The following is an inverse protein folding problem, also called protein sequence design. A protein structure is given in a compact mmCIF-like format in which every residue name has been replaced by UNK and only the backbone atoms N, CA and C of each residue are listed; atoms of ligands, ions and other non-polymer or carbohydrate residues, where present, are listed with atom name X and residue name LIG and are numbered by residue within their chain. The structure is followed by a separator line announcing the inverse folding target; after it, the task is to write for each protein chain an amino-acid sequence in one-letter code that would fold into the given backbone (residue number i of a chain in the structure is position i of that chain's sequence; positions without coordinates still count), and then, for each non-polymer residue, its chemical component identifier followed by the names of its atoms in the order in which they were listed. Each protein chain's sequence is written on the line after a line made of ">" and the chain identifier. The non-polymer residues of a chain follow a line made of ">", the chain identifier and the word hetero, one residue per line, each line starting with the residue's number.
data_IF_893236150569
#
_entry.id   IF_893236150569
#
_cell.length_a   1.000
_cell.length_b   1.000
_cell.length_c   1.000
_cell.angle_alpha   90.00
_cell.angle_beta   90.00
_cell.angle_gamma   90.00
#
_symmetry.space_group_name_H-M   'P 1'
#
loop_
_entity.id
_entity.type
_entity.pdbx_description
1 polymer ?
#
# COMPACT_ATOMS: atom_id res chain seq x y z
N UNK A 1 12.19 -26.14 13.27
CA UNK A 1 11.27 -25.99 12.90
C UNK A 1 10.71 -24.32 12.89
N UNK A 2 10.79 -23.49 12.04
CA UNK A 2 10.60 -22.12 12.19
C UNK A 2 9.19 -21.64 11.46
N UNK A 3 8.35 -21.77 13.00
CA UNK A 3 6.86 -21.03 13.19
C UNK A 3 6.98 -19.91 11.58
N UNK A 4 6.10 -20.10 11.20
CA UNK A 4 5.44 -19.03 9.78
C UNK A 4 5.78 -17.24 10.26
N UNK A 5 5.88 -16.33 10.00
CA UNK A 5 5.92 -14.86 10.49
C UNK A 5 4.58 -14.58 11.05
N UNK A 6 3.47 -15.01 10.09
CA UNK A 6 1.78 -14.87 10.75
C UNK A 6 1.64 -15.51 11.84
N UNK A 7 2.23 -16.93 12.17
CA UNK A 7 1.95 -17.46 13.19
C UNK A 7 2.42 -17.11 14.44
N UNK A 8 3.67 -16.29 14.40
CA UNK A 8 4.49 -15.74 15.12
C UNK A 8 3.79 -14.34 16.22
N UNK A 9 3.49 -13.89 15.04
CA UNK A 9 2.87 -12.14 15.13
C UNK A 9 1.01 -12.81 15.51
N UNK A 10 0.80 -13.97 15.07
CA UNK A 10 -0.40 -13.80 15.98
C UNK A 10 -0.65 -14.37 17.35
N UNK A 11 0.83 -15.48 17.74
CA UNK A 11 0.55 -15.72 19.18
C UNK A 11 1.39 -14.87 19.96
N UNK A 12 2.03 -14.08 19.48
CA UNK A 12 3.00 -12.78 20.62
C UNK A 12 1.43 -12.24 20.45
N UNK A 13 0.43 -11.55 19.44
CA UNK A 13 -0.47 -10.55 19.57
C UNK A 13 -1.17 -10.78 21.23
N UNK A 14 -1.65 -12.36 20.78
CA UNK A 14 -2.18 -12.99 22.23
C UNK A 14 -2.06 -12.88 23.48
N UNK A 15 0.05 -12.88 23.21
CA UNK A 15 0.37 -12.60 24.97
C UNK A 15 0.01 -11.45 25.75
N UNK A 16 0.92 -10.26 24.41
CA UNK A 16 0.94 -9.11 24.71
C UNK A 16 -0.27 -8.57 25.03
N UNK A 17 -1.60 -9.20 24.67
CA UNK A 17 -3.14 -8.54 24.54
C UNK A 17 -3.37 -8.77 26.55
N UNK A 18 -2.78 -9.36 26.84
CA UNK A 18 -2.81 -9.65 28.87
C UNK A 18 -2.51 -8.60 29.51
N UNK A 19 -1.73 -7.65 28.73
CA UNK A 19 -0.89 -6.72 29.91
C UNK A 19 -1.52 -5.23 29.70
N UNK A 20 -2.49 -5.20 31.04
CA UNK A 20 -3.26 -4.01 30.76
C UNK A 20 -2.45 -2.58 30.58
N UNK A 21 -2.93 -1.52 29.94
CA UNK A 21 -2.28 -0.30 29.89
C UNK A 21 -1.72 -0.17 28.74
N UNK A 22 -1.18 -1.45 27.95
CA UNK A 22 -0.42 -1.40 26.96
C UNK A 22 -1.07 -2.08 25.53
N UNK A 23 -1.14 -0.94 24.69
CA UNK A 23 -1.31 -1.26 22.92
C UNK A 23 -0.34 -1.55 22.33
N UNK A 24 0.15 -2.74 21.88
CA UNK A 24 1.31 -3.30 20.82
C UNK A 24 0.77 -3.24 19.08
N UNK A 25 1.57 -2.60 18.04
CA UNK A 25 1.27 -2.58 17.14
C UNK A 25 2.42 -3.54 16.23
N UNK A 26 2.40 -4.43 15.92
CA UNK A 26 3.24 -5.25 14.98
C UNK A 26 3.42 -5.12 13.88
N UNK A 27 4.15 -4.88 13.37
CA UNK A 27 4.31 -4.92 11.78
C UNK A 27 5.61 -5.99 10.89
N UNK A 28 5.08 -6.81 10.63
CA UNK A 28 6.49 -7.58 9.74
C UNK A 28 7.22 -6.12 9.08
N UNK A 29 8.54 -6.52 8.94
CA UNK A 29 9.47 -5.70 8.59
C UNK A 29 9.50 -6.70 6.78
N UNK A 30 9.32 -5.75 5.65
CA UNK A 30 9.36 -6.25 4.24
C UNK A 30 10.59 -5.78 3.81
N UNK A 31 10.62 -6.73 3.09
CA UNK A 31 12.31 -6.46 2.35
C UNK A 31 12.51 -5.24 1.13
N UNK A 32 10.90 -5.31 0.75
CA UNK A 32 10.30 -4.54 -0.33
C UNK A 32 9.68 -3.44 0.05
N UNK A 33 9.44 -1.86 0.10
CA UNK A 33 8.46 -1.52 0.96
C UNK A 33 8.32 -0.70 -0.54
N UNK A 34 6.58 -0.59 -1.03
CA UNK A 34 6.39 0.03 -2.13
C UNK A 34 5.86 1.36 -1.34
N UNK A 35 6.64 2.41 -1.74
CA UNK A 35 6.07 3.61 -1.25
C UNK A 35 5.29 3.85 -0.10
N UNK A 36 4.57 5.04 -0.03
CA UNK A 36 4.56 5.42 1.45
C UNK A 36 5.16 5.97 2.54
N UNK A 37 4.62 6.17 3.82
CA UNK A 37 5.07 6.41 4.87
C UNK A 37 5.47 5.45 6.02
N UNK A 38 6.60 5.55 6.60
CA UNK A 38 6.22 4.70 7.88
C UNK A 38 5.27 4.46 8.91
N UNK A 39 4.73 3.92 8.75
CA UNK A 39 3.32 3.62 9.86
C UNK A 39 3.77 2.64 10.53
N UNK A 40 2.57 2.57 11.30
CA UNK A 40 2.34 1.40 12.78
C UNK A 40 1.52 0.13 12.21
N UNK A 41 1.03 0.30 11.09
CA UNK A 41 0.22 -0.73 10.40
C UNK A 41 0.76 -0.74 8.94
N UNK A 42 0.49 -1.97 7.82
CA UNK A 42 0.55 -1.78 6.76
C UNK A 42 0.24 -1.39 5.75
N UNK A 43 -1.40 -0.88 5.70
CA UNK A 43 -1.64 -0.27 4.65
C UNK A 43 -2.40 1.40 5.20
N UNK A 44 -2.29 2.29 4.45
CA UNK A 44 -2.67 3.31 4.62
C UNK A 44 -3.84 4.31 3.79
N UNK A 45 -4.64 4.67 4.61
CA UNK A 45 -5.39 5.67 3.81
C UNK A 45 -5.48 7.38 4.35
N UNK A 46 -5.42 7.96 3.86
CA UNK A 46 -5.00 9.04 3.92
C UNK A 46 -6.22 10.50 3.52
N UNK A 47 -6.28 11.24 4.79
CA UNK A 47 -7.32 12.37 4.11
C UNK A 47 -6.83 14.05 4.27
N UNK A 48 -7.02 14.48 3.19
CA UNK A 48 -5.94 16.24 3.02
C UNK A 48 -7.02 17.09 3.14
N UNK A 49 -7.25 18.49 3.50
CA UNK A 49 -8.02 19.25 3.54
C UNK A 49 -6.90 20.44 3.63
N UNK A 50 -7.57 21.68 3.22
CA UNK A 50 -6.96 22.97 3.61
C UNK A 50 -6.68 23.08 5.02
N UNK A 51 -8.26 22.81 5.55
CA UNK A 51 -8.23 23.16 7.50
C UNK A 51 -8.16 22.19 7.98
N UNK A 52 -6.54 21.88 8.83
CA UNK A 52 -6.41 21.29 9.91
C UNK A 52 -7.10 20.26 11.21
N UNK A 53 -8.04 21.72 11.33
CA UNK A 53 -8.96 20.99 12.37
C UNK A 53 -10.26 20.34 11.50
N UNK A 54 -10.79 20.06 10.58
CA UNK A 54 -11.60 19.60 9.80
C UNK A 54 -11.30 17.92 9.58
N UNK A 55 -9.97 18.07 9.04
CA UNK A 55 -9.45 16.73 8.96
C UNK A 55 -8.89 15.80 10.18
N UNK A 56 -8.70 16.14 10.73
CA UNK A 56 -8.86 16.06 12.56
C UNK A 56 -10.03 15.21 13.02
N UNK A 57 -10.96 16.17 13.02
CA UNK A 57 -12.64 15.57 13.13
C UNK A 57 -12.89 14.18 12.43
N UNK A 58 -12.79 14.42 10.99
CA UNK A 58 -13.48 13.49 9.97
C UNK A 58 -12.47 12.00 10.07
N UNK A 59 -11.12 12.17 10.22
CA UNK A 59 -10.28 11.18 10.31
C UNK A 59 -10.48 10.64 11.38
N UNK A 60 -11.11 11.01 12.95
CA UNK A 60 -11.50 10.09 13.96
C UNK A 60 -12.67 9.40 13.67
N UNK A 61 -13.99 10.24 13.12
CA UNK A 61 -15.32 9.57 12.67
C UNK A 61 -14.79 8.15 11.52
N UNK A 62 -13.47 8.06 10.80
CA UNK A 62 -13.33 7.15 10.02
C UNK A 62 -12.91 6.83 10.50
N UNK A 63 -11.86 6.53 11.91
CA UNK A 63 -11.06 5.38 12.59
C UNK A 63 -11.95 4.48 13.30
N UNK A 64 -13.57 5.54 14.17
CA UNK A 64 -14.35 4.55 14.45
C UNK A 64 -15.35 3.57 14.10
N UNK A 65 -15.42 3.72 12.70
CA UNK A 65 -16.19 2.88 11.94
C UNK A 65 -15.31 1.95 11.35
N UNK A 66 -13.88 1.86 11.27
CA UNK A 66 -13.04 1.20 11.11
C UNK A 66 -12.80 0.49 12.27
N UNK A 67 -12.76 1.02 13.28
CA UNK A 67 -12.58 0.23 14.60
C UNK A 67 -13.99 -0.67 15.26
N UNK A 68 -15.09 0.21 14.65
CA UNK A 68 -16.07 -1.06 14.51
C UNK A 68 -16.73 -2.38 13.80
N UNK A 69 -15.52 -2.06 12.66
CA UNK A 69 -15.78 -3.44 11.38
C UNK A 69 -14.66 -4.04 11.74
N UNK A 70 -15.03 -5.46 12.15
CA UNK A 70 -14.42 -7.19 11.96
C UNK A 70 -13.02 -7.18 11.28
N UNK A 71 -13.13 -6.61 10.02
CA UNK A 71 -12.28 -6.44 9.03
C UNK A 71 -10.98 -5.77 8.67
N UNK A 72 -11.46 -4.83 9.64
CA UNK A 72 -9.69 -3.57 10.31
C UNK A 72 -9.20 -3.95 11.18
N UNK A 73 -8.01 -4.40 11.54
CA UNK A 73 -7.51 -4.82 12.97
C UNK A 73 -6.08 -3.39 12.66
N UNK A 74 -5.78 -3.35 14.08
CA UNK A 74 -4.92 -2.36 14.22
C UNK A 74 -5.03 -0.83 13.76
N UNK A 75 -6.16 -0.54 13.75
CA UNK A 75 -6.44 0.80 13.43
C UNK A 75 -5.53 2.02 13.91
N UNK A 76 -5.20 2.64 13.25
CA UNK A 76 -4.48 4.13 14.58
C UNK A 76 -4.35 5.39 13.31
N UNK A 77 -3.86 6.16 13.89
CA UNK A 77 -3.62 7.21 13.28
C UNK A 77 -2.02 8.21 13.43
N UNK A 78 -1.96 8.87 12.60
CA UNK A 78 -0.70 9.80 13.03
C UNK A 78 -0.86 10.86 13.82
N UNK A 79 -2.27 11.28 13.53
CA UNK A 79 -3.19 12.28 13.98
C UNK A 79 -2.85 12.22 16.09
N UNK A 80 -1.64 12.99 16.39
CA UNK A 80 -1.61 13.11 17.77
C UNK A 80 -2.18 14.32 18.47
N UNK A 81 -3.52 14.23 19.19
CA UNK A 81 -4.14 15.83 19.65
C UNK A 81 -3.87 15.69 21.38
N UNK A 82 -2.85 14.54 21.62
CA UNK A 82 -2.48 14.41 22.80
C UNK A 82 -1.37 15.11 23.78
N UNK A 83 -0.82 16.44 23.48
CA UNK A 83 0.06 17.79 23.27
C UNK A 83 -0.66 18.16 24.91
N UNK A 84 -0.69 18.33 25.70
CA UNK A 84 -0.68 19.62 26.74
C UNK A 84 0.36 20.83 26.53
N UNK A 85 -0.78 22.20 26.26
CA UNK A 85 -0.29 23.18 25.78
C UNK A 85 -0.86 24.34 26.94
N UNK A 86 0.27 24.98 27.00
CA UNK A 86 -0.16 26.24 27.68
C UNK A 86 -0.95 26.96 26.65
N UNK A 87 -2.15 27.44 26.23
CA UNK A 87 -2.95 28.34 25.48
C UNK A 87 -2.80 29.92 26.18
N UNK A 88 -2.07 31.00 25.46
CA UNK A 88 -2.20 32.21 25.98
C UNK A 88 -3.24 32.88 25.30
N UNK A 89 -4.02 33.49 25.71
CA UNK A 89 -5.20 34.35 25.37
C UNK A 89 -4.84 36.01 25.69
N UNK A 90 -4.66 36.57 24.84
CA UNK A 90 -3.78 37.87 25.40
C UNK A 90 -4.85 38.70 24.90
N UNK A 91 -5.29 39.91 26.16
CA UNK A 91 -6.40 40.96 26.32
C UNK A 91 -5.42 42.04 25.49
N UNK A 92 -6.43 42.31 24.04
CA UNK A 92 -5.05 43.04 23.56
C UNK A 92 -5.88 44.34 24.13
N UNK A 93 -6.76 45.00 24.01
CA UNK A 93 -7.08 46.19 24.59
C UNK A 93 -6.20 46.91 25.93
N UNK A 94 -6.65 45.38 27.02
CA UNK A 94 -5.51 45.88 28.31
C UNK A 94 -4.06 45.41 28.36
N UNK A 95 -3.84 45.27 27.21
CA UNK A 95 -2.16 44.75 26.43
C UNK A 95 -1.86 46.63 26.45
N UNK A 96 -2.45 47.18 25.66
CA UNK A 96 -2.34 48.58 24.97
C UNK A 96 -2.66 49.39 26.03
N UNK A 97 -3.35 49.71 26.60
CA UNK A 97 -3.67 50.39 27.89
C UNK A 97 -2.09 50.52 28.88
N UNK A 98 -1.79 49.35 28.74
CA UNK A 98 -0.63 49.43 29.52
C UNK A 98 0.88 49.44 28.99
N UNK A 99 0.55 49.65 27.25
CA UNK A 99 1.73 50.33 26.65
C UNK A 99 2.58 48.76 26.12
N UNK A 100 1.81 47.45 26.09
CA UNK A 100 2.84 46.86 25.68
C UNK A 100 2.59 46.31 24.36
N UNK A 101 2.79 45.67 23.45
CA UNK A 101 2.65 45.65 22.44
C UNK A 101 2.49 43.92 22.60
N UNK A 102 1.89 43.12 21.46
CA UNK A 102 2.00 41.96 21.34
C UNK A 102 3.34 41.06 21.09
N UNK A 103 4.19 41.88 20.25
CA UNK A 103 5.59 41.77 19.59
C UNK A 103 6.27 41.67 20.93
N UNK A 104 6.35 42.39 22.08
CA UNK A 104 6.99 41.98 23.00
C UNK A 104 6.54 41.10 24.00
N UNK A 105 5.11 40.70 24.20
CA UNK A 105 4.72 39.32 24.63
C UNK A 105 5.42 38.68 24.00
N UNK A 106 5.19 38.39 22.82
CA UNK A 106 6.10 36.82 22.14
C UNK A 106 7.50 37.02 22.17
N UNK A 107 8.22 38.29 22.33
CA UNK A 107 9.65 38.01 22.33
C UNK A 107 10.18 37.45 24.00
N UNK A 108 8.80 38.15 24.70
CA UNK A 108 9.80 37.96 26.27
C UNK A 108 9.18 36.49 26.19
N UNK A 109 8.16 35.66 25.82
CA UNK A 109 7.96 34.35 25.43
C UNK A 109 8.68 33.90 25.18
N UNK A 110 9.04 33.92 23.65
CA UNK A 110 10.16 33.55 23.11
C UNK A 110 11.58 33.34 23.85
N UNK A 111 11.98 34.62 24.38
CA UNK A 111 13.67 34.61 25.17
C UNK A 111 12.98 33.42 26.83
N UNK A 112 12.15 32.98 27.12
CA UNK A 112 11.88 32.53 28.32
C UNK A 112 11.71 30.59 28.00
N UNK A 113 11.01 30.45 26.80
CA UNK A 113 10.47 28.98 26.36
C UNK A 113 10.85 28.81 25.56
N UNK A 114 11.76 29.15 24.27
CA UNK A 114 11.89 29.10 22.79
C UNK A 114 12.80 29.29 22.36
N UNK A 115 13.63 28.10 23.55
CA UNK A 115 15.34 28.14 23.18
C UNK A 115 16.00 29.15 22.52
N UNK A 116 16.11 30.85 22.49
CA UNK A 116 16.26 31.85 22.04
C UNK A 116 17.95 31.90 21.72
N UNK A 117 18.49 31.67 20.41
CA UNK A 117 19.74 31.29 20.09
C UNK A 117 20.12 33.26 20.05
N UNK A 118 20.88 33.75 21.37
CA UNK A 118 21.02 35.20 21.74
C UNK A 118 22.86 35.29 21.31
N UNK A 119 23.71 34.48 21.14
CA UNK A 119 24.48 34.77 20.35
C UNK A 119 25.32 33.61 19.85
N UNK A 120 26.55 33.69 19.24
CA UNK A 120 27.59 32.17 18.60
C UNK A 120 28.67 32.47 18.88
N UNK A 121 29.38 31.43 19.77
CA UNK A 121 30.84 31.70 19.97
C UNK A 121 31.67 31.04 19.16
N UNK A 122 32.66 31.90 18.19
CA UNK A 122 33.63 31.28 17.28
C UNK A 122 34.64 30.37 17.92
N UNK A 123 35.27 29.54 17.71
CA UNK A 123 36.54 29.41 17.80
C UNK A 123 37.23 28.76 16.82
N UNK A 124 38.68 28.26 16.89
CA UNK A 124 39.50 27.77 15.53
C UNK A 124 38.83 26.32 15.31
N UNK A 125 37.63 25.71 16.23
CA UNK A 125 37.65 24.29 15.82
C UNK A 125 36.19 24.26 15.89
N UNK A 126 35.15 25.00 16.09
CA UNK A 126 33.78 24.80 16.42
C UNK A 126 32.88 25.68 16.52
N UNK A 127 32.03 25.37 16.48
CA UNK A 127 31.67 27.21 16.53
C UNK A 127 30.04 26.53 17.61
N UNK A 128 29.83 27.62 18.77
CA UNK A 128 28.77 26.98 19.72
C UNK A 128 27.70 28.12 19.90
N UNK A 129 26.53 27.54 19.95
CA UNK A 129 25.75 28.51 19.66
C UNK A 129 25.35 28.61 21.17
N UNK A 130 24.60 30.12 21.42
CA UNK A 130 24.49 30.52 22.97
C UNK A 130 23.20 30.41 23.17
N UNK A 131 21.91 29.82 24.01
CA UNK A 131 21.02 29.74 23.84
C UNK A 131 20.32 30.38 25.41
N UNK A 132 19.25 31.70 24.99
CA UNK A 132 18.42 31.90 26.42
C UNK A 132 17.56 31.35 26.70
N UNK A 133 17.22 30.61 27.85
CA UNK A 133 15.89 29.96 28.19
C UNK A 133 15.55 29.96 29.85
N UNK A 134 14.29 29.82 30.38
CA UNK A 134 14.36 30.28 31.63
C UNK A 134 14.32 29.05 32.83
N UNK A 135 14.83 28.77 33.35
CA UNK A 135 15.73 27.35 34.22
C UNK A 135 14.62 26.84 34.58
N UNK A 136 14.97 25.31 34.38
CA UNK A 136 13.94 24.02 34.46
C UNK A 136 13.02 24.22 35.39
N UNK A 137 12.95 25.02 36.97
CA UNK A 137 12.14 24.93 37.72
C UNK A 137 10.96 26.12 37.29
N UNK A 138 11.25 26.91 36.47
CA UNK A 138 9.60 27.84 35.60
C UNK A 138 9.36 27.22 34.71
N UNK A 139 9.46 25.76 34.47
CA UNK A 139 8.85 25.68 33.25
C UNK A 139 7.97 24.17 33.71
N UNK A 140 7.48 23.61 34.61
CA UNK A 140 6.90 22.82 35.09
C UNK A 140 5.37 22.81 35.09
N UNK A 141 4.94 23.86 34.93
CA UNK A 141 3.45 24.62 35.21
C UNK A 141 2.75 25.30 34.55
N UNK A 142 1.56 25.41 34.37
CA UNK A 142 0.79 26.60 33.59
C UNK A 142 1.09 27.69 34.63
N UNK A 143 0.98 27.84 35.71
CA UNK A 143 1.49 28.41 36.46
C UNK A 143 2.73 30.22 36.58
N UNK A 144 3.65 29.01 36.43
CA UNK A 144 5.04 29.87 36.09
C UNK A 144 5.06 30.85 34.62
N UNK A 145 4.50 30.72 34.02
CA UNK A 145 4.22 32.17 32.93
C UNK A 145 3.03 32.75 33.58
N UNK A 146 2.57 32.80 35.15
CA UNK A 146 2.21 34.15 35.47
C UNK A 146 3.30 35.25 35.99
N UNK A 147 4.96 34.43 36.27
CA UNK A 147 6.27 35.07 36.75
C UNK A 147 6.53 35.60 35.50
N UNK A 148 6.14 35.88 34.44
CA UNK A 148 6.46 36.27 32.97
C UNK A 148 6.56 37.96 33.51
N UNK A 149 7.00 38.93 32.89
CA UNK A 149 6.98 40.36 32.58
C UNK A 149 7.71 40.57 31.57
N UNK A 150 6.61 41.81 31.13
CA UNK A 150 6.80 41.92 29.80
C UNK A 150 7.14 43.89 30.16
N UNK A 151 8.21 43.71 29.22
CA UNK A 151 8.44 45.87 28.96
C UNK A 151 7.34 46.44 28.42
N UNK A 152 7.01 47.84 28.81
CA UNK A 152 5.92 48.40 27.75
C UNK A 152 6.95 49.24 27.11
N UNK A 153 6.31 49.55 25.91
CA UNK A 153 7.06 50.44 24.73
C UNK A 153 7.54 51.88 25.26
N UNK A 154 6.85 52.75 26.10
CA UNK A 154 6.95 53.77 26.27
C UNK A 154 7.88 54.14 27.98
N UNK A 155 7.64 52.95 28.43
CA UNK A 155 7.82 53.27 30.15
C UNK A 155 9.22 51.78 30.42
N UNK A 156 9.84 52.23 31.33
CA UNK A 156 10.84 51.04 31.73
C UNK A 156 10.03 49.98 33.20
N UNK A 157 8.63 50.58 32.65
CA UNK A 157 7.84 49.77 33.70
C UNK A 157 7.73 48.21 33.29
N UNK A 158 7.71 46.93 34.34
CA UNK A 158 7.57 46.01 33.73
C UNK A 158 5.90 45.43 34.20
N UNK A 159 5.28 44.81 33.29
CA UNK A 159 4.14 44.58 33.15
C UNK A 159 3.92 43.29 33.27
N UNK A 160 3.31 42.36 34.36
CA UNK A 160 3.13 40.89 34.51
C UNK A 160 2.37 40.47 33.46
N UNK A 161 2.51 39.18 32.99
CA UNK A 161 1.30 39.01 31.85
C UNK A 161 0.31 38.30 32.31
N UNK A 162 0.39 37.84 33.62
CA UNK A 162 -1.00 38.09 34.39
C UNK A 162 -1.92 39.07 33.95
N UNK A 163 -1.52 40.15 33.99
CA UNK A 163 -2.67 41.52 34.30
C UNK A 163 -2.99 41.67 32.76
N UNK A 164 -2.58 41.27 31.75
CA UNK A 164 -2.66 41.37 30.34
C UNK A 164 -3.42 39.74 29.39
N UNK A 165 -2.64 39.06 29.89
CA UNK A 165 -3.15 38.15 29.42
C UNK A 165 -3.85 36.51 30.66
N UNK A 166 -4.67 35.56 29.73
CA UNK A 166 -4.93 34.83 30.60
C UNK A 166 -4.22 33.14 30.33
N UNK A 167 -4.09 32.55 31.10
CA UNK A 167 -3.29 30.99 30.62
C UNK A 167 -4.20 30.12 30.81
N UNK A 168 -4.06 29.40 29.70
CA UNK A 168 -5.61 27.94 30.04
C UNK A 168 -4.92 26.56 30.05
N UNK A 169 -4.85 25.67 30.06
CA UNK A 169 -4.40 24.29 29.91
C UNK A 169 -4.96 23.79 29.03
N UNK A 170 -4.60 23.52 27.92
CA UNK A 170 -5.24 23.08 26.14
C UNK A 170 -3.95 21.95 25.84
N UNK A 171 -5.00 20.76 25.48
CA UNK A 171 -4.97 19.98 24.41
C UNK A 171 -4.53 20.20 22.67
N UNK A 172 -3.61 20.19 22.36
CA UNK A 172 -3.13 20.28 21.19
C UNK A 172 -2.58 19.85 20.36
N UNK A 173 -2.02 19.18 18.81
CA UNK A 173 -1.39 18.65 18.13
C UNK A 173 -0.18 18.83 18.30
N UNK A 174 0.73 17.28 18.82
CA UNK A 174 1.88 17.28 18.97
C UNK A 174 2.93 17.80 17.65
N UNK A 175 1.91 16.95 16.41
CA UNK A 175 2.60 17.11 15.05
C UNK A 175 1.70 17.62 14.23
N UNK A 176 1.90 18.37 13.01
CA UNK A 176 0.80 18.62 11.70
C UNK A 176 1.31 17.79 10.83
N UNK A 177 0.86 16.72 10.25
CA UNK A 177 1.24 16.17 8.81
C UNK A 177 0.76 17.28 7.30
N UNK A 178 2.07 16.78 6.44
CA UNK A 178 1.20 17.32 5.64
C UNK A 178 1.34 16.20 4.22
N UNK A 179 1.04 16.05 3.41
CA UNK A 179 0.56 14.97 2.19
C UNK A 179 0.91 15.87 0.92
N UNK A 180 2.23 15.74 0.17
CA UNK A 180 2.50 17.51 -0.41
C UNK A 180 2.83 18.58 0.35
N UNK A 181 2.02 19.63 -0.09
CA UNK A 181 1.88 20.91 -0.08
C UNK A 181 0.84 21.18 1.51
N UNK A 182 -0.38 20.18 1.35
CA UNK A 182 -1.46 20.31 2.18
C UNK A 182 -1.50 19.21 3.52
N UNK A 183 -2.26 19.86 4.82
CA UNK A 183 -2.33 18.94 5.98
C UNK A 183 -2.79 17.76 5.85
N UNK A 184 -2.47 16.62 6.40
CA UNK A 184 -3.22 15.20 5.96
C UNK A 184 -3.09 14.46 7.03
N UNK A 185 -4.02 13.72 7.42
CA UNK A 185 -4.04 12.66 8.56
C UNK A 185 -3.98 11.40 8.11
N UNK A 186 -3.19 10.55 8.25
CA UNK A 186 -2.52 9.24 7.78
C UNK A 186 -3.00 8.13 8.86
N UNK A 187 -3.90 7.50 8.37
CA UNK A 187 -5.20 6.33 8.80
C UNK A 187 -4.33 5.02 8.57
N UNK A 188 -3.47 4.28 9.58
CA UNK A 188 -2.93 2.77 9.22
C UNK A 188 -3.86 1.88 9.55
N UNK A 189 -3.65 0.55 9.20
CA UNK A 189 -4.37 -0.28 9.57
C UNK A 189 -3.72 -1.38 8.55
N UNK A 190 -4.13 -2.49 9.59
CA UNK A 190 -4.06 -4.13 9.12
C UNK A 190 -5.16 -4.53 8.52
N UNK A 191 -5.46 -6.29 7.77
CA UNK A 191 -6.60 -6.84 8.11
C UNK A 191 -6.71 -7.71 8.62
N UNK A 192 -7.84 -8.43 8.96
CA UNK A 192 -8.23 -9.71 9.21
C UNK A 192 -7.45 -10.46 8.62
N UNK A 193 -7.35 -11.74 8.80
CA UNK A 193 -6.41 -12.90 8.82
C UNK A 193 -7.15 -13.58 7.00
N UNK A 194 -8.11 -13.40 6.88
CA UNK A 194 -9.07 -13.98 5.66
C UNK A 194 -9.84 -12.97 4.74
N UNK A 195 -9.33 -11.38 5.25
CA UNK A 195 -9.83 -10.41 4.38
C UNK A 195 -8.93 -9.59 3.41
N UNK A 196 -9.80 -9.58 2.15
CA UNK A 196 -8.92 -9.18 0.73
C UNK A 196 -9.10 -7.93 0.80
N UNK A 197 -7.89 -7.17 0.34
CA UNK A 197 -7.57 -5.48 0.27
C UNK A 197 -8.57 -4.78 -0.66
N UNK A 198 -9.04 -5.60 -1.27
CA UNK A 198 -10.31 -5.21 -2.59
C UNK A 198 -12.09 -4.65 -1.76
N UNK A 199 -11.87 -5.70 -0.76
CA UNK A 199 -13.65 -5.68 0.19
C UNK A 199 -13.29 -4.74 1.31
N UNK A 200 -11.80 -4.16 1.90
CA UNK A 200 -11.57 -3.52 2.33
C UNK A 200 -11.86 -2.06 1.93
N UNK A 201 -11.49 -1.70 0.38
CA UNK A 201 -11.36 -0.49 0.29
C UNK A 201 -12.59 -0.24 -0.24
N UNK A 202 -13.33 -1.07 -0.90
CA UNK A 202 -15.01 -1.25 -0.93
C UNK A 202 -15.52 -0.19 0.06
N UNK A 203 -15.86 -1.12 1.18
CA UNK A 203 -15.81 -0.62 3.08
C UNK A 203 -15.88 0.26 2.76
N UNK A 204 -14.54 1.13 2.99
CA UNK A 204 -13.70 2.62 3.44
C UNK A 204 -14.87 3.35 2.31
N UNK A 205 -15.04 3.09 1.41
CA UNK A 205 -15.41 4.05 0.24
C UNK A 205 -16.98 4.03 0.80
N UNK A 206 -17.99 2.83 1.44
CA UNK A 206 -19.13 2.78 1.87
C UNK A 206 -18.98 3.84 3.17
N UNK A 207 -18.23 3.71 4.15
CA UNK A 207 -17.93 4.20 5.07
C UNK A 207 -17.75 6.35 4.73
N UNK A 208 -16.95 6.22 4.11
CA UNK A 208 -17.08 7.64 3.49
C UNK A 208 -18.10 7.94 3.15
N UNK A 209 -19.05 7.65 2.31
CA UNK A 209 -20.57 8.22 1.58
C UNK A 209 -21.24 8.08 3.16
N UNK A 210 -21.33 6.81 3.98
CA UNK A 210 -22.16 6.97 5.08
C UNK A 210 -21.96 8.04 6.23
N UNK A 211 -21.01 8.32 6.73
CA UNK A 211 -20.60 9.38 7.30
C UNK A 211 -20.68 11.14 6.69
N UNK A 212 -20.78 10.68 4.95
CA UNK A 212 -20.92 12.16 4.51
C UNK A 212 -20.01 13.10 4.43
N UNK A 213 -19.15 12.47 3.89
CA UNK A 213 -17.40 13.60 3.72
C UNK A 213 -17.46 14.58 3.19
N UNK A 214 -17.52 16.20 3.59
CA UNK A 214 -17.64 16.93 2.62
C UNK A 214 -16.48 17.03 1.32
N UNK A 215 -16.73 17.85 0.18
CA UNK A 215 -16.09 17.72 -0.59
C UNK A 215 -14.45 18.30 -0.42
N UNK A 216 -14.72 19.01 0.44
CA UNK A 216 -13.30 19.95 1.20
C UNK A 216 -12.10 19.07 1.34
N UNK A 217 -12.68 17.64 1.61
CA UNK A 217 -11.87 16.57 2.49
C UNK A 217 -11.25 15.87 1.02
N UNK A 218 -9.60 15.57 0.91
CA UNK A 218 -9.74 14.94 -0.38
C UNK A 218 -8.96 13.22 0.18
N UNK A 219 -9.75 12.16 -0.26
CA UNK A 219 -9.28 11.06 0.23
C UNK A 219 -8.43 10.48 -0.76
N UNK A 220 -6.99 9.74 -0.20
CA UNK A 220 -6.28 8.81 -1.13
C UNK A 220 -5.77 7.13 -0.23
N UNK A 221 -5.35 6.33 -1.36
CA UNK A 221 -4.37 5.18 -0.53
C UNK A 221 -3.11 5.69 -0.06
N UNK A 222 -2.19 5.19 0.64
CA UNK A 222 -1.03 5.21 0.86
C UNK A 222 -0.14 3.43 1.00
N UNK A 223 1.08 3.85 0.58
CA UNK A 223 1.46 2.03 0.45
C UNK A 223 0.75 1.35 -0.05
N UNK A 224 1.43 0.00 -0.04
CA UNK A 224 0.71 -0.87 -0.18
C UNK A 224 -0.99 -1.04 -0.70
N UNK A 225 -1.51 -0.14 -0.23
CA UNK A 225 -2.78 0.07 -0.84
C UNK A 225 -2.99 1.09 -1.95
N UNK A 226 -2.07 2.21 -2.24
CA UNK A 226 -2.11 2.82 -3.77
C UNK A 226 -1.61 2.46 -4.81
N UNK A 227 -0.36 1.14 -4.53
CA UNK A 227 -0.03 0.40 -5.74
C UNK A 227 -1.19 -0.40 -6.04
N UNK A 228 -2.27 -1.39 -4.88
CA UNK A 228 -3.39 -2.06 -5.55
C UNK A 228 -4.30 -1.10 -6.23
N UNK A 229 -4.52 -0.06 -5.65
CA UNK A 229 -5.33 0.23 -6.48
C UNK A 229 -5.11 0.75 -7.74
N UNK A 230 -3.84 1.60 -7.59
CA UNK A 230 -3.54 2.07 -9.18
C UNK A 230 -3.01 0.93 -9.93
N UNK A 231 -2.76 -0.61 -9.49
CA UNK A 231 -2.83 -1.32 -10.29
C UNK A 231 -3.92 -2.02 -10.98
N UNK A 232 -5.25 -2.12 -10.25
CA UNK A 232 -6.07 -2.58 -10.56
C UNK A 232 -6.61 -2.31 -12.10
N UNK A 233 -6.56 -0.80 -12.09
CA UNK A 233 -7.29 -0.40 -13.59
C UNK A 233 -6.04 -0.30 -14.44
N UNK A 234 -4.64 -0.39 -14.17
CA UNK A 234 -4.12 -0.05 -15.52
C UNK A 234 -3.11 -2.02 -15.89
N UNK A 235 -4.02 -2.68 -14.53
CA UNK A 235 -3.73 -4.56 -14.76
C UNK A 235 -4.58 -4.72 -16.53
N UNK A 236 -5.76 -4.77 -15.86
CA UNK A 236 -6.80 -5.16 -17.22
C UNK A 236 -6.34 -4.12 -18.34
N UNK A 237 -6.23 -3.62 -18.39
CA UNK A 237 -5.98 -2.71 -19.75
C UNK A 237 -4.31 -3.42 -20.24
N UNK A 238 -3.73 -3.52 -19.55
CA UNK A 238 -2.35 -3.91 -20.23
C UNK A 238 -2.74 -5.52 -20.39
N UNK A 239 -3.00 -6.01 -19.61
CA UNK A 239 -3.54 -7.58 -20.11
C UNK A 239 -4.31 -7.76 -21.66
N UNK A 240 -5.41 -7.12 -22.04
CA UNK A 240 -5.89 -7.01 -23.30
C UNK A 240 -5.38 -6.63 -23.98
N UNK A 241 -4.12 -5.43 -23.95
CA UNK A 241 -3.36 -5.08 -24.60
C UNK A 241 -2.45 -6.11 -24.69
N UNK A 242 -1.69 -6.63 -23.58
CA UNK A 242 -0.71 -7.83 -24.48
C UNK A 242 -1.61 -8.82 -25.33
N UNK A 243 -2.67 -9.21 -25.16
CA UNK A 243 -3.55 -10.55 -25.62
C UNK A 243 -3.78 -9.90 -27.05
N UNK A 244 -4.14 -8.59 -26.84
CA UNK A 244 -3.95 -7.99 -28.70
C UNK A 244 -3.00 -7.63 -29.02
N UNK A 245 -2.15 -7.56 -28.65
CA UNK A 245 -0.78 -7.35 -29.22
C UNK A 245 -0.23 -8.85 -29.93
N UNK A 246 -0.52 -9.71 -29.33
CA UNK A 246 -0.16 -11.28 -29.37
C UNK A 246 -1.21 -11.65 -30.45
N UNK A 247 -2.14 -11.34 -30.29
CA UNK A 247 -3.37 -11.97 -31.72
C UNK A 247 -2.88 -10.78 -32.72
N UNK A 248 -2.64 -9.99 -32.80
CA UNK A 248 -1.91 -8.97 -34.26
C UNK A 248 -0.66 -10.13 -34.42
N UNK A 249 0.44 -10.42 -33.48
CA UNK A 249 1.32 -10.83 -33.83
C UNK A 249 1.41 -12.21 -34.80
N UNK A 250 0.65 -13.12 -33.97
CA UNK A 250 0.07 -14.18 -34.31
C UNK A 250 -0.74 -14.20 -35.50
N UNK A 251 -1.40 -13.30 -36.04
CA UNK A 251 -2.33 -12.89 -37.06
C UNK A 251 -1.37 -13.08 -38.32
N UNK A 252 -0.65 -12.03 -38.00
CA UNK A 252 0.77 -12.05 -39.48
C UNK A 252 1.83 -12.69 -39.65
N UNK A 253 1.74 -13.61 -38.31
CA UNK A 253 3.02 -14.92 -38.72
C UNK A 253 2.11 -16.24 -39.18
N UNK A 254 1.16 -16.35 -38.82
CA UNK A 254 0.51 -17.36 -39.35
C UNK A 254 -0.73 -16.90 -40.85
N UNK A 255 -0.95 -15.63 -41.38
CA UNK A 255 -1.61 -15.38 -42.26
C UNK A 255 -3.67 -15.81 -42.12
N UNK A 256 -3.58 -15.71 -40.83
CA UNK A 256 -4.94 -16.04 -40.05
C UNK A 256 -5.21 -15.73 -39.46
N UNK A 257 -6.51 -14.88 -39.32
CA UNK A 257 -7.47 -14.87 -38.41
C UNK A 257 -7.69 -15.67 -37.46
N UNK A 258 -8.00 -17.23 -37.30
CA UNK A 258 -8.65 -18.18 -37.05
C UNK A 258 -8.17 -18.31 -35.67
N UNK A 259 -6.10 -19.01 -36.47
CA UNK A 259 -5.28 -19.55 -35.42
C UNK A 259 -4.71 -19.03 -34.61
N UNK A 260 -4.87 -17.56 -34.61
CA UNK A 260 -4.69 -17.12 -33.27
C UNK A 260 -5.27 -17.20 -32.00
N UNK A 261 -6.66 -17.35 -32.23
CA UNK A 261 -8.14 -17.60 -31.51
C UNK A 261 -7.38 -18.79 -30.78
N UNK A 262 -7.30 -19.94 -31.67
CA UNK A 262 -6.72 -21.04 -31.31
C UNK A 262 -6.25 -21.17 -30.50
N UNK A 263 -4.79 -20.36 -30.32
CA UNK A 263 -3.63 -20.57 -29.44
C UNK A 263 -4.41 -19.70 -28.39
N UNK A 264 -4.78 -18.31 -27.99
CA UNK A 264 -5.41 -17.83 -26.93
C UNK A 264 -6.53 -18.19 -26.22
N UNK A 265 -7.51 -19.49 -26.99
CA UNK A 265 -8.16 -20.04 -26.04
C UNK A 265 -7.47 -20.91 -24.74
N UNK A 266 -6.55 -21.14 -24.64
CA UNK A 266 -5.77 -21.69 -23.27
C UNK A 266 -5.50 -20.74 -22.62
N UNK A 267 -5.40 -19.72 -22.59
CA UNK A 267 -5.13 -18.86 -21.69
C UNK A 267 -6.18 -18.19 -20.65
N UNK A 268 -7.54 -18.55 -20.32
CA UNK A 268 -8.37 -18.47 -19.61
C UNK A 268 -8.12 -19.43 -17.99
N UNK A 269 -7.65 -21.05 -19.33
CA UNK A 269 -7.09 -22.00 -18.28
C UNK A 269 -6.17 -21.62 -17.38
N UNK A 270 -4.97 -21.17 -17.76
CA UNK A 270 -4.12 -20.66 -17.18
C UNK A 270 -4.10 -20.12 -15.63
N UNK A 271 -5.16 -18.95 -16.25
CA UNK A 271 -5.45 -18.09 -15.09
C UNK A 271 -6.67 -18.76 -13.77
N UNK A 272 -7.24 -19.48 -14.16
CA UNK A 272 -7.70 -20.36 -13.30
C UNK A 272 -7.09 -20.87 -12.22
N UNK A 273 -6.48 -21.83 -13.17
CA UNK A 273 -5.66 -22.47 -13.02
C UNK A 273 -4.66 -21.92 -11.41
N UNK A 274 -4.23 -20.38 -11.68
CA UNK A 274 -2.98 -19.79 -11.05
C UNK A 274 -4.14 -19.67 -9.74
N UNK A 275 -5.10 -18.91 -10.00
CA UNK A 275 -6.41 -18.16 -8.98
C UNK A 275 -6.42 -19.72 -8.24
N UNK A 276 -6.72 -20.78 -8.77
CA UNK A 276 -7.41 -22.11 -7.80
C UNK A 276 -6.30 -22.40 -6.76
N UNK A 277 -5.28 -22.43 -7.65
CA UNK A 277 -4.08 -23.07 -6.36
C UNK A 277 -3.67 -21.98 -5.47
N UNK A 278 -3.19 -20.37 -5.64
CA UNK A 278 -3.78 -19.50 -4.35
C UNK A 278 -5.27 -19.73 -3.75
N UNK A 279 -5.72 -19.87 -4.01
CA UNK A 279 -6.83 -20.56 -3.17
C UNK A 279 -6.75 -21.55 -2.23
N UNK A 280 -6.11 -22.34 -2.82
CA UNK A 280 -5.73 -23.62 -1.83
C UNK A 280 -4.65 -23.25 -0.86
N UNK A 281 -4.14 -22.83 -1.66
CA UNK A 281 -2.82 -22.48 -0.06
C UNK A 281 -2.94 -21.32 0.49
N UNK A 282 -4.15 -20.61 0.85
CA UNK A 282 -4.58 -19.33 1.28
C UNK A 282 -3.87 -18.66 1.15
N UNK A 283 -3.69 -18.19 -0.25
CA UNK A 283 -2.14 -16.72 -0.19
C UNK A 283 -3.10 -15.61 -1.26
N UNK A 284 -2.80 -15.09 -0.89
CA UNK A 284 -3.87 -13.82 -1.52
C UNK A 284 -3.40 -13.07 -2.68
N UNK A 285 -4.91 -12.42 -3.44
CA UNK A 285 -4.15 -12.26 -4.62
C UNK A 285 -3.23 -10.68 -4.60
N UNK A 286 -1.83 -10.82 -4.69
CA UNK A 286 -1.36 -9.73 -4.56
C UNK A 286 -0.47 -9.30 -5.55
N UNK A 287 -0.21 -8.16 -5.81
CA UNK A 287 0.93 -7.54 -7.09
C UNK A 287 1.59 -8.44 -7.51
N UNK A 288 2.40 -9.31 -6.62
CA UNK A 288 3.10 -10.39 -7.18
C UNK A 288 2.77 -11.51 -7.88
N UNK A 289 1.51 -12.10 -7.12
CA UNK A 289 0.62 -12.64 -7.85
C UNK A 289 -0.12 -12.81 -9.49
N UNK A 290 0.09 -11.25 -9.94
CA UNK A 290 -1.17 -11.11 -10.73
C UNK A 290 0.14 -10.67 -11.56
N UNK A 291 1.49 -10.38 -11.04
CA UNK A 291 2.98 -10.63 -12.15
C UNK A 291 3.23 -12.01 -12.20
N UNK A 292 2.96 -13.24 -11.52
CA UNK A 292 3.03 -14.75 -12.02
C UNK A 292 1.66 -15.20 -13.25
N UNK A 293 0.85 -14.36 -13.19
CA UNK A 293 -0.70 -14.26 -13.96
C UNK A 293 -0.12 -14.31 -15.48
N UNK A 294 0.61 -13.02 -15.29
CA UNK A 294 0.67 -11.85 -16.69
C UNK A 294 2.01 -13.09 -17.52
N UNK A 295 3.08 -13.49 -16.17
CA UNK A 295 4.19 -14.43 -16.83
C UNK A 295 3.57 -15.65 -17.34
N UNK A 296 2.65 -16.34 -16.69
CA UNK A 296 2.05 -17.43 -17.75
C UNK A 296 1.56 -17.36 -18.96
N UNK A 297 0.95 -16.30 -19.32
CA UNK A 297 0.59 -15.52 -20.84
C UNK A 297 1.84 -16.35 -21.79
N UNK A 298 2.95 -16.09 -20.91
CA UNK A 298 3.83 -16.13 -22.36
C UNK A 298 4.21 -17.32 -22.26
N UNK A 299 4.22 -18.22 -21.17
CA UNK A 299 4.91 -19.46 -21.30
C UNK A 299 4.05 -20.36 -21.46
N UNK A 300 2.67 -20.20 -21.59
CA UNK A 300 1.93 -21.49 -21.73
C UNK A 300 1.54 -21.16 -23.33
N UNK A 301 1.29 -20.43 -24.08
CA UNK A 301 1.49 -20.03 -25.05
C UNK A 301 2.48 -20.81 -26.19
N UNK A 302 3.37 -20.56 -25.34
CA UNK A 302 4.45 -21.21 -26.13
C UNK A 302 4.17 -22.73 -26.63
N UNK A 303 3.97 -23.34 -26.06
CA UNK A 303 3.34 -25.23 -25.83
C UNK A 303 1.88 -25.06 -26.87
N UNK A 304 1.07 -23.93 -26.98
CA UNK A 304 0.40 -23.99 -27.93
C UNK A 304 0.67 -23.65 -29.54
N UNK A 305 1.48 -23.05 -29.48
CA UNK A 305 2.32 -22.66 -30.61
C UNK A 305 2.87 -23.15 -31.54
N UNK A 306 4.24 -24.09 -30.68
CA UNK A 306 5.10 -25.43 -31.30
C UNK A 306 3.78 -26.69 -31.59
N UNK A 307 2.69 -26.92 -30.94
CA UNK A 307 1.71 -27.89 -31.25
C UNK A 307 0.91 -27.37 -32.74
N UNK A 308 0.25 -25.93 -32.66
CA UNK A 308 -0.36 -25.94 -33.95
C UNK A 308 0.81 -25.41 -35.03
N UNK A 309 1.56 -24.98 -34.95
CA UNK A 309 2.50 -24.54 -36.16
C UNK A 309 3.24 -26.06 -36.78
N UNK A 310 3.37 -27.07 -36.13
CA UNK A 310 3.51 -28.10 -36.11
C UNK A 310 2.86 -28.69 -37.30
N UNK A 311 1.37 -28.62 -36.56
CA UNK A 311 -0.08 -29.08 -37.22
C UNK A 311 -0.17 -28.51 -38.75
N UNK A 312 0.11 -27.33 -38.67
CA UNK A 312 0.09 -26.77 -39.98
C UNK A 312 1.36 -27.02 -41.17
N UNK A 313 2.57 -27.50 -40.28
CA UNK A 313 3.12 -28.18 -41.42
C UNK A 313 3.38 -29.37 -41.69
N UNK A 314 2.06 -29.96 -41.11
CA UNK A 314 2.24 -31.12 -41.27
C UNK A 314 1.11 -31.17 -42.60
N UNK A 315 0.26 -30.39 -42.17
CA UNK A 315 -0.93 -29.94 -43.41
C UNK A 315 -0.89 -29.75 -44.34
N UNK A 316 0.36 -28.49 -44.40
CA UNK A 316 0.98 -28.06 -45.68
C UNK A 316 1.80 -28.77 -46.71
N UNK A 317 2.94 -29.47 -45.93
CA UNK A 317 3.82 -30.06 -46.73
C UNK A 317 3.29 -31.61 -46.80
N UNK A 318 2.04 -32.52 -46.75
CA UNK A 318 1.93 -33.67 -46.66
C UNK A 318 0.26 -33.95 -47.21
N UNK A 319 -0.43 -32.52 -47.22
CA UNK A 319 -1.77 -32.80 -47.71
C UNK A 319 -2.83 -33.81 -46.99
N UNK A 320 -2.19 -33.19 -45.65
CA UNK A 320 -2.92 -34.30 -44.74
C UNK A 320 -4.42 -33.85 -44.03
N UNK A 321 -5.34 -34.52 -43.94
CA UNK A 321 -6.42 -33.86 -43.52
C UNK A 321 -6.28 -33.22 -41.96
N UNK A 322 -6.49 -31.98 -41.51
CA UNK A 322 -6.74 -31.63 -40.41
C UNK A 322 -6.37 -32.09 -38.85
N UNK A 323 -7.32 -33.26 -39.05
CA UNK A 323 -7.55 -34.23 -38.05
C UNK A 323 -6.42 -34.70 -38.18
N UNK A 324 -5.40 -35.52 -39.19
CA UNK A 324 -4.73 -36.44 -39.34
C UNK A 324 -3.69 -35.08 -38.77
N UNK A 325 -3.06 -34.29 -39.77
CA UNK A 325 -1.89 -33.12 -39.03
C UNK A 325 -2.45 -32.84 -37.49
N UNK A 326 -2.87 -32.67 -37.25
CA UNK A 326 -3.37 -32.14 -35.10
C UNK A 326 -3.38 -33.62 -34.41
N UNK A 327 -2.93 -34.87 -35.18
CA UNK A 327 -3.07 -36.36 -34.76
C UNK A 327 -1.16 -36.24 -34.18
N UNK A 328 -0.70 -35.78 -35.49
CA UNK A 328 0.35 -36.41 -35.73
C UNK A 328 1.17 -35.29 -34.55
N UNK A 329 1.10 -34.01 -34.94
CA UNK A 329 1.43 -33.07 -33.85
C UNK A 329 1.46 -33.05 -32.62
N UNK A 330 0.26 -33.05 -32.10
CA UNK A 330 0.43 -33.91 -30.70
C UNK A 330 1.22 -35.13 -30.46
N UNK A 331 1.84 -36.23 -30.87
CA UNK A 331 2.30 -37.31 -31.13
C UNK A 331 3.52 -37.18 -30.90
N UNK A 332 4.00 -36.04 -32.15
CA UNK A 332 5.42 -35.93 -31.94
C UNK A 332 5.97 -34.90 -31.18
N UNK A 333 4.71 -33.23 -30.60
CA UNK A 333 5.52 -32.69 -29.87
C UNK A 333 5.28 -32.74 -28.81
N UNK A 334 4.79 -33.93 -28.29
CA UNK A 334 4.23 -34.34 -26.72
C UNK A 334 5.66 -34.42 -25.96
N UNK A 335 6.56 -35.18 -26.51
CA UNK A 335 7.94 -35.34 -25.34
C UNK A 335 8.19 -33.37 -25.05
N UNK A 336 8.44 -32.80 -26.18
CA UNK A 336 9.29 -31.94 -26.48
C UNK A 336 8.30 -30.99 -24.96
N UNK A 337 7.25 -30.46 -25.07
CA UNK A 337 6.30 -29.69 -24.27
C UNK A 337 6.60 -30.59 -23.00
N UNK A 338 6.29 -31.82 -22.89
CA UNK A 338 6.60 -32.11 -21.30
C UNK A 338 7.70 -31.94 -20.83
N UNK A 339 9.20 -31.92 -21.42
CA UNK A 339 9.91 -31.51 -21.11
C UNK A 339 10.18 -30.04 -20.46
N UNK A 340 9.75 -29.17 -21.38
CA UNK A 340 9.96 -27.36 -21.24
C UNK A 340 8.96 -27.56 -19.65
N UNK A 341 7.95 -28.12 -20.22
CA UNK A 341 6.63 -27.81 -19.20
C UNK A 341 7.16 -28.19 -17.58
N UNK A 342 7.78 -29.49 -17.05
CA UNK A 342 8.14 -29.73 -16.74
C UNK A 342 9.69 -29.05 -15.80
N UNK A 343 10.47 -28.77 -16.92
CA UNK A 343 11.43 -27.70 -16.45
C UNK A 343 11.36 -25.81 -16.09
N UNK A 344 9.84 -25.78 -16.74
CA UNK A 344 9.79 -24.56 -15.60
C UNK A 344 9.14 -24.67 -14.78
N UNK A 345 8.19 -26.05 -14.19
CA UNK A 345 7.47 -26.04 -12.81
C UNK A 345 8.85 -26.26 -11.87
N UNK A 346 9.74 -27.39 -12.50
CA UNK A 346 11.10 -27.06 -11.55
C UNK A 346 11.82 -26.09 -11.32
N UNK A 347 11.60 -25.27 -11.79
CA UNK A 347 12.15 -23.91 -12.21
C UNK A 347 11.56 -23.34 -11.29
N UNK A 348 10.68 -23.13 -10.92
CA UNK A 348 9.63 -22.46 -9.80
C UNK A 348 8.66 -22.94 -8.70
N UNK A 349 9.20 -24.06 -8.64
CA UNK A 349 9.08 -25.35 -7.96
C UNK A 349 9.74 -24.62 -6.16
N UNK A 350 10.95 -23.96 -6.09
CA UNK A 350 11.57 -23.68 -4.83
C UNK A 350 11.06 -22.34 -4.71
N UNK A 351 10.05 -21.74 -4.96
CA UNK A 351 9.59 -20.19 -5.33
C UNK A 351 8.22 -20.29 -4.50
N UNK A 352 7.80 -21.44 -5.16
CA UNK A 352 5.96 -21.73 -4.64
C UNK A 352 6.16 -22.61 -3.24
N UNK A 353 7.27 -23.32 -2.82
CA UNK A 353 7.70 -23.90 -1.59
C UNK A 353 7.66 -22.94 -0.73
N UNK A 354 8.07 -21.47 -0.76
CA UNK A 354 8.99 -20.68 0.18
C UNK A 354 9.72 -21.05 0.65
N UNK A 355 10.96 -21.51 0.25
CA UNK A 355 11.87 -21.75 0.44
C UNK A 355 13.47 -20.66 0.67
N UNK A 356 13.48 -19.98 2.09
CA UNK A 356 14.57 -19.23 2.20
C UNK A 356 13.92 -17.95 2.93
N UNK A 357 15.03 -16.80 3.23
CA UNK A 357 14.26 -15.48 3.79
C UNK A 357 14.01 -14.68 2.69
N UNK A 358 13.19 -14.13 3.39
CA UNK A 358 11.86 -13.58 2.44
C UNK A 358 10.89 -14.25 1.16
N UNK A 359 10.78 -15.20 1.53
CA UNK A 359 10.03 -15.99 0.79
C UNK A 359 8.49 -15.75 0.40
N UNK A 360 8.08 -15.44 1.85
CA UNK A 360 6.45 -15.33 2.26
C UNK A 360 6.22 -13.99 0.85
N UNK A 361 7.28 -13.01 0.41
CA UNK A 361 6.34 -12.21 -0.42
C UNK A 361 6.38 -12.82 -2.06
N UNK A 362 7.32 -13.64 -2.24
CA UNK A 362 7.65 -14.62 -3.66
C UNK A 362 7.05 -15.69 -3.69
N UNK A 363 6.62 -16.39 -2.68
CA UNK A 363 5.47 -17.82 -2.98
C UNK A 363 4.20 -17.15 -3.59
N UNK A 364 3.55 -15.83 -3.28
CA UNK A 364 2.08 -16.12 -4.22
C UNK A 364 2.63 -16.49 -6.03
N UNK A 365 3.52 -15.53 -6.59
CA UNK A 365 3.89 -15.45 -7.87
C UNK A 365 4.62 -17.27 -7.90
N UNK A 366 5.27 -18.16 -7.30
CA UNK A 366 5.38 -19.18 -7.63
C UNK A 366 4.37 -20.58 -7.41
N UNK A 367 3.50 -19.99 -6.57
CA UNK A 367 2.16 -20.74 -6.92
C UNK A 367 1.41 -20.39 -7.70
N UNK A 368 1.13 -19.21 -8.55
CA UNK A 368 0.40 -19.30 -9.00
C UNK A 368 0.86 -19.57 -10.60
N UNK A 369 2.21 -19.57 -10.47
CA UNK A 369 2.71 -19.91 -11.98
C UNK A 369 3.00 -21.51 -11.60
N UNK A 370 3.22 -22.21 -10.91
CA UNK A 370 3.01 -23.79 -10.85
C UNK A 370 1.33 -24.07 -11.27
N UNK A 371 0.71 -23.20 -10.14
CA UNK A 371 -0.90 -24.26 -10.46
C UNK A 371 -1.26 -23.50 -11.62
N UNK A 372 -0.80 -22.78 -12.15
CA UNK A 372 -0.96 -22.44 -13.84
C UNK A 372 -0.57 -22.89 -15.07
N UNK A 373 0.49 -23.44 -14.88
CA UNK A 373 1.26 -24.14 -15.67
C UNK A 373 0.59 -26.20 -15.35
N UNK A 374 0.30 -26.33 -14.14
CA UNK A 374 -0.28 -28.04 -14.22
C UNK A 374 -1.70 -27.52 -15.00
N UNK A 375 -2.68 -26.73 -14.69
CA UNK A 375 -3.75 -26.95 -14.85
C UNK A 375 -3.74 -26.15 -16.85
N UNK A 376 -3.33 -25.52 -16.92
CA UNK A 376 -2.75 -25.28 -18.70
C UNK A 376 -2.16 -26.37 -19.21
N UNK A 377 -1.48 -27.22 -18.65
CA UNK A 377 -0.61 -28.20 -19.29
C UNK A 377 -1.59 -28.92 -19.94
N UNK A 378 -2.60 -29.55 -18.84
CA UNK A 378 -3.91 -30.30 -19.07
C UNK A 378 -4.66 -29.94 -20.07
N UNK A 379 -5.07 -28.71 -19.87
CA UNK A 379 -6.00 -28.00 -21.11
C UNK A 379 -5.71 -27.93 -22.01
N UNK A 380 -4.12 -27.55 -22.72
CA UNK A 380 -3.66 -27.35 -23.65
C UNK A 380 -3.43 -28.53 -24.84
N UNK A 381 -2.90 -29.42 -23.87
CA UNK A 381 -3.04 -31.33 -24.80
C UNK A 381 -4.30 -31.38 -24.88
N UNK A 382 -5.53 -31.49 -24.39
CA UNK A 382 -6.60 -31.77 -23.96
C UNK A 382 -7.48 -30.77 -25.52
N UNK A 383 -7.52 -29.67 -25.01
CA UNK A 383 -8.83 -29.26 -25.72
C UNK A 383 -8.34 -28.16 -27.35
N UNK A 384 -6.91 -28.19 -27.05
CA UNK A 384 -6.32 -27.08 -28.00
C UNK A 384 -6.73 -27.60 -29.21
N UNK A 385 -7.04 -29.30 -29.16
CA UNK A 385 -6.53 -30.28 -30.59
C UNK A 385 -8.15 -29.98 -30.94
N UNK A 386 -8.66 -30.07 -29.75
CA UNK A 386 -10.48 -29.82 -30.40
C UNK A 386 -10.74 -28.43 -30.79
N UNK A 387 -10.57 -27.31 -30.13
CA UNK A 387 -10.76 -25.98 -30.34
C UNK A 387 -9.95 -25.93 -32.10
N UNK A 388 -8.93 -26.22 -32.49
CA UNK A 388 -8.21 -26.34 -33.76
C UNK A 388 -9.53 -27.27 -34.59
N UNK A 389 -9.63 -28.69 -34.65
CA UNK A 389 -10.96 -28.92 -35.82
C UNK A 389 -11.99 -28.38 -35.88
N UNK A 390 -12.49 -27.45 -34.74
CA UNK A 390 -13.47 -26.81 -35.29
C UNK A 390 -13.54 -25.66 -35.66
N UNK A 391 -12.33 -24.88 -35.04
CA UNK A 391 -12.29 -23.70 -35.61
C UNK A 391 -11.33 -23.77 -37.58
N UNK A 392 -11.11 -24.42 -37.85
CA UNK A 392 -10.41 -25.13 -38.79
C UNK A 392 -11.14 -25.07 -39.95
N UNK A 393 -12.12 -25.70 -39.67
CA UNK A 393 -13.96 -25.47 -40.87
C UNK A 393 -13.67 -24.05 -41.17
N UNK A 394 -13.61 -23.08 -40.10
CA UNK A 394 -13.72 -21.74 -40.62
C UNK A 394 -12.50 -21.26 -41.33
N UNK A 395 -11.41 -21.60 -41.87
CA UNK A 395 -9.92 -21.22 -41.81
C UNK A 395 -9.85 -21.11 -43.47
N UNK A 396 -10.73 -21.86 -44.13
CA UNK A 396 -10.90 -22.25 -45.76
C UNK A 396 -10.83 -20.47 -46.25
#
# INVERSE_FOLDING_TARGET
>A
DRKSMKNVLESLRKDLAVIPGLAVYMRPIQNLQLGGKVTKSRYQYILQSVGFEGVNEWSNKVVEKMRSDAIFRDVTTDSQLKGLQAKIDIDRDKAASAGVTIANIRNALYSAYGERQVSTIYTSVNTYQVILEAGAEYKRYESDLNGIYVRGRNSDRLVPLSSIATVTRAIGPTSVNHQGQVPAVTISFNLAPDAALGDATKKLEQFVKDIQLPPTIITSYGGDAAVFQSGQSSQIILLLAAVLVIYVLLGILYESYIHPITILAGLPSAAIGALVFLRIFNLELTIIAIIGILLLIGIVKKNAILMIDFALDVQRQHNQSPREAIRTACLMRFRPIMMTTMAALMGALPIALGLGAGAELRQPLGVAVVGGLLVSQVVTLLITPVIYLYLDKYSG
#
